data_IF_881342515475
#
_entry.id   IF_881342515475
#
_cell.length_a   1.000
_cell.length_b   1.000
_cell.length_c   1.000
_cell.angle_alpha   90.00
_cell.angle_beta   90.00
_cell.angle_gamma   90.00
#
_symmetry.space_group_name_H-M   'P 1'
#
loop_
_entity.id
_entity.type
_entity.pdbx_description
1 polymer ?
#
# COMPACT_ATOMS: atom_id res chain seq x y z
N UNK A 1 3.79 -8.13 9.66
CA UNK A 1 3.68 -6.51 9.77
C UNK A 1 3.08 -6.38 8.33
N UNK A 2 2.49 -5.65 8.28
CA UNK A 2 1.10 -5.32 7.09
C UNK A 2 1.21 -3.65 6.31
N UNK A 3 1.30 -3.73 5.25
CA UNK A 3 1.78 -2.48 4.67
C UNK A 3 0.60 -2.13 3.97
N UNK A 4 -0.06 -1.40 4.17
CA UNK A 4 -1.58 -0.64 3.72
C UNK A 4 -1.28 0.48 2.64
N UNK A 5 -2.01 -0.46 1.60
CA UNK A 5 -1.66 0.31 -0.12
C UNK A 5 -2.84 1.84 -0.26
N UNK A 6 -2.17 2.91 -0.54
CA UNK A 6 -3.66 3.80 -0.91
C UNK A 6 -4.52 3.41 -0.89
N UNK A 7 -4.67 2.44 -1.99
CA UNK A 7 -6.35 1.53 -2.09
C UNK A 7 -7.51 0.97 -1.08
N UNK A 8 -6.47 0.29 -0.53
CA UNK A 8 -7.28 0.04 1.45
C UNK A 8 -7.70 1.12 2.31
N UNK A 9 -6.63 1.97 2.23
CA UNK A 9 -6.84 3.82 2.63
C UNK A 9 -8.06 3.94 2.31
N UNK A 10 -8.66 4.31 0.59
CA UNK A 10 -9.21 4.84 -0.22
C UNK A 10 -10.82 4.07 0.21
N UNK A 11 -10.87 2.72 0.52
CA UNK A 11 -12.31 1.73 1.03
C UNK A 11 -12.15 2.07 2.22
N UNK A 12 -11.83 2.60 3.61
CA UNK A 12 -11.60 2.90 5.07
C UNK A 12 -12.14 3.95 5.00
N UNK A 13 -11.28 5.10 4.46
CA UNK A 13 -12.27 6.25 4.25
C UNK A 13 -13.39 6.79 3.68
N UNK A 14 -13.87 5.98 2.87
CA UNK A 14 -15.13 6.21 2.20
C UNK A 14 -16.26 5.13 3.02
N UNK A 15 -15.59 3.92 4.38
CA UNK A 15 -16.43 3.05 4.83
C UNK A 15 -17.13 2.05 3.71
N UNK A 16 -16.98 1.48 2.42
CA UNK A 16 -17.52 0.87 1.93
C UNK A 16 -17.97 -0.71 2.32
N UNK A 17 -17.61 -1.14 3.00
CA UNK A 17 -17.90 -2.44 3.89
C UNK A 17 -17.58 -3.56 2.97
N UNK A 18 -16.63 -3.12 1.99
CA UNK A 18 -15.72 -4.09 1.42
C UNK A 18 -15.49 -5.10 2.66
N UNK A 19 -14.53 -5.96 2.03
CA UNK A 19 -13.74 -7.22 2.70
C UNK A 19 -12.41 -6.10 3.45
N UNK A 20 -11.61 -5.38 2.46
CA UNK A 20 -10.13 -4.62 2.83
C UNK A 20 -10.70 -3.31 3.85
N UNK A 21 -12.14 -2.54 4.00
CA UNK A 21 -12.30 -1.33 4.61
C UNK A 21 -12.15 -2.17 6.15
N UNK A 22 -13.18 -3.64 6.09
CA UNK A 22 -13.48 -4.18 7.47
C UNK A 22 -12.37 -4.29 8.07
N UNK A 23 -11.34 -4.94 7.27
CA UNK A 23 -9.88 -5.94 7.50
C UNK A 23 -9.18 -4.67 8.26
N UNK A 24 -8.63 -3.48 7.61
CA UNK A 24 -8.44 -2.56 7.58
C UNK A 24 -9.17 -1.69 9.12
N UNK A 25 -9.90 -1.59 9.55
CA UNK A 25 -10.55 -1.33 10.52
C UNK A 25 -10.55 -1.85 11.85
N UNK A 26 -10.33 -3.26 11.74
CA UNK A 26 -9.80 -4.30 12.52
C UNK A 26 -8.38 -3.90 13.22
N UNK A 27 -7.45 -4.17 11.99
CA UNK A 27 -6.14 -3.87 12.74
C UNK A 27 -6.18 -2.29 13.09
N UNK A 28 -6.81 -1.32 12.67
CA UNK A 28 -6.06 -0.39 13.50
C UNK A 28 -6.91 -0.14 14.93
N UNK A 29 -7.94 -1.00 15.61
CA UNK A 29 -8.44 -1.34 16.44
C UNK A 29 -7.66 -1.80 17.10
N UNK A 30 -6.98 -3.13 16.67
CA UNK A 30 -6.61 -3.60 17.44
C UNK A 30 -4.92 -3.08 17.83
N UNK A 31 -4.66 -2.06 17.19
CA UNK A 31 -3.42 -1.52 17.34
C UNK A 31 -2.07 -1.81 17.31
N UNK A 32 -1.93 -2.76 16.41
CA UNK A 32 -0.77 -3.67 16.03
C UNK A 32 -0.76 -3.95 14.44
N UNK A 33 0.69 -4.02 14.29
CA UNK A 33 0.98 -4.72 12.85
C UNK A 33 0.60 -3.68 11.66
N UNK A 34 -0.06 -2.70 11.40
CA UNK A 34 -0.48 -1.76 10.89
C UNK A 34 1.08 -0.61 10.38
N UNK A 35 1.08 -0.57 9.29
CA UNK A 35 2.49 0.13 8.72
C UNK A 35 1.92 0.89 7.25
N UNK A 36 2.48 2.39 6.80
CA UNK A 36 2.75 2.99 6.10
C UNK A 36 4.10 3.10 5.58
N UNK A 37 4.33 3.60 4.56
CA UNK A 37 5.31 4.47 3.52
C UNK A 37 5.07 6.06 2.76
N UNK A 38 5.91 6.08 3.07
CA UNK A 38 5.75 7.48 2.09
C UNK A 38 5.26 8.19 0.90
N UNK A 39 5.20 6.74 -0.31
CA UNK A 39 4.75 7.43 -1.37
C UNK A 39 2.93 6.74 -0.72
N UNK A 40 2.53 5.63 -0.03
CA UNK A 40 0.96 5.78 0.20
C UNK A 40 0.61 7.08 1.14
N UNK A 41 1.37 7.64 2.12
CA UNK A 41 1.42 8.79 2.36
C UNK A 41 0.91 10.21 1.62
N UNK A 42 1.80 10.06 0.40
CA UNK A 42 1.78 11.28 -0.54
C UNK A 42 0.42 10.56 -1.25
N UNK A 43 0.01 9.76 -1.49
CA UNK A 43 -1.31 9.35 -2.64
C UNK A 43 -2.24 9.62 -1.75
N UNK A 44 -2.23 9.57 -0.46
CA UNK A 44 -3.91 9.41 0.64
C UNK A 44 -4.39 10.99 0.57
N UNK A 45 -2.60 11.63 1.13
CA UNK A 45 -3.15 13.18 1.52
C UNK A 45 -3.29 14.11 0.17
N UNK A 46 -2.75 13.55 -1.16
CA UNK A 46 -3.32 14.14 -2.53
C UNK A 46 -4.72 13.49 -3.25
N UNK A 47 -5.49 12.73 -2.64
CA UNK A 47 -6.30 12.29 -2.83
C UNK A 47 -7.72 12.96 -1.97
N UNK A 48 -7.30 13.71 -0.80
CA UNK A 48 -8.55 13.95 0.07
C UNK A 48 -8.97 15.24 -0.45
N UNK A 49 -10.51 14.80 -0.53
CA UNK A 49 -11.00 15.75 -0.62
C UNK A 49 -11.67 17.50 -0.28
N UNK A 50 -10.70 17.13 0.79
CA UNK A 50 -10.89 18.76 1.45
C UNK A 50 -9.44 18.98 2.76
N UNK A 51 -8.83 20.02 2.52
CA UNK A 51 -8.05 20.12 3.78
C UNK A 51 -8.23 20.07 5.22
N UNK A 52 -9.22 20.19 5.49
CA UNK A 52 -10.05 19.22 6.81
C UNK A 52 -9.86 18.13 6.54
N UNK A 53 -9.74 17.33 5.93
CA UNK A 53 -9.89 15.66 5.60
C UNK A 53 -8.09 15.20 5.43
N UNK A 54 -8.00 15.99 4.49
CA UNK A 54 -5.89 16.26 4.50
C UNK A 54 -5.69 16.00 5.72
N UNK A 55 -5.88 16.78 6.97
CA UNK A 55 -5.43 16.51 7.85
C UNK A 55 -5.87 15.80 8.98
N UNK A 56 -6.94 15.17 8.90
CA UNK A 56 -7.67 14.11 9.67
C UNK A 56 -6.71 13.01 9.19
N UNK A 57 -6.46 12.57 8.17
CA UNK A 57 -6.15 11.66 7.31
C UNK A 57 -4.72 11.12 7.90
N UNK A 58 -3.91 12.73 7.34
CA UNK A 58 -2.49 12.63 8.37
C UNK A 58 -2.25 12.36 9.50
N UNK A 59 -2.79 12.51 10.59
CA UNK A 59 -2.70 12.29 11.52
C UNK A 59 -3.24 11.08 12.09
N UNK A 60 -4.35 10.21 11.35
CA UNK A 60 -4.61 9.04 11.44
C UNK A 60 -3.20 8.54 11.03
N UNK A 61 -2.67 8.16 9.79
CA UNK A 61 -1.86 7.80 9.35
C UNK A 61 -0.27 7.95 9.87
N UNK A 62 -0.37 9.12 10.40
CA UNK A 62 1.21 9.04 11.33
C UNK A 62 1.05 8.69 12.74
N UNK A 63 0.33 8.02 13.03
CA UNK A 63 0.12 6.91 14.58
C UNK A 63 0.54 5.76 14.16
N UNK A 64 1.14 4.95 12.67
CA UNK A 64 1.61 3.94 12.43
C UNK A 64 2.99 3.85 12.03
N UNK A 65 3.25 2.67 12.34
CA UNK A 65 5.21 2.24 11.79
C UNK A 65 5.20 2.93 10.13
N UNK A 66 6.14 3.98 10.53
CA UNK A 66 6.86 4.72 8.76
C UNK A 66 8.15 3.54 8.58
N UNK A 67 7.37 2.49 7.11
CA UNK A 67 8.77 2.14 6.41
C UNK A 67 9.12 3.22 5.35
N UNK A 68 10.00 3.58 5.98
CA UNK A 68 10.79 4.89 5.64
C UNK A 68 11.17 4.21 3.65
N UNK A 69 10.96 4.72 3.19
CA UNK A 69 11.28 4.45 1.84
C UNK A 69 12.74 5.57 1.48
N UNK A 70 14.05 4.00 1.48
CA UNK A 70 14.91 4.23 1.13
C UNK A 70 15.00 4.55 -0.29
N UNK A 71 15.12 6.64 -0.65
CA UNK A 71 15.70 6.72 -2.54
C UNK A 71 16.72 6.18 -2.82
N UNK A 72 17.82 5.83 -2.50
CA UNK A 72 18.93 5.07 -3.28
C UNK A 72 18.51 3.81 -3.30
N UNK A 73 17.76 3.07 -2.38
CA UNK A 73 17.85 1.81 -2.54
C UNK A 73 16.20 1.51 -3.34
N UNK A 74 15.25 2.05 -2.88
CA UNK A 74 14.03 1.71 -3.66
C UNK A 74 13.53 2.33 -5.15
N UNK A 75 14.16 3.41 -5.31
CA UNK A 75 14.05 4.49 -7.14
C UNK A 75 14.97 3.08 -7.71
N UNK A 76 15.93 2.49 -7.59
CA UNK A 76 16.63 1.49 -8.24
C UNK A 76 15.39 0.04 -8.01
N UNK A 77 15.08 -0.35 -7.07
CA UNK A 77 14.52 -1.40 -7.14
C UNK A 77 13.01 -1.30 -7.73
N UNK A 78 12.61 -0.15 -7.51
CA UNK A 78 11.00 -0.16 -8.01
C UNK A 78 11.09 -0.01 -9.55
N UNK A 79 11.97 0.63 -10.17
CA UNK A 79 12.80 0.50 -12.04
C UNK A 79 12.89 -0.83 -12.02
N UNK A 80 13.68 -1.61 -11.57
CA UNK A 80 13.77 -3.56 -11.83
C UNK A 80 12.50 -4.12 -11.39
N UNK A 81 11.73 -3.55 -10.50
CA UNK A 81 9.80 -4.04 -10.28
C UNK A 81 9.38 -4.11 -11.81
N UNK A 82 9.39 -2.95 -11.97
CA UNK A 82 8.59 -2.76 -13.24
C UNK A 82 8.83 -3.20 -14.66
N UNK A 83 10.41 -3.40 -14.71
CA UNK A 83 10.94 -3.76 -16.15
C UNK A 83 10.52 -5.65 -15.41
N UNK A 84 10.71 -6.07 -14.50
CA UNK A 84 10.40 -7.13 -14.49
C UNK A 84 9.28 -8.03 -14.46
N UNK A 85 8.18 -6.96 -14.14
CA UNK A 85 6.84 -6.91 -14.28
C UNK A 85 6.37 -7.63 -15.62
N UNK A 86 7.05 -6.22 -16.22
CA UNK A 86 6.90 -5.60 -17.66
C UNK A 86 7.53 -7.40 -18.59
N UNK A 87 8.62 -7.75 -18.16
CA UNK A 87 9.27 -9.05 -19.08
C UNK A 87 7.74 -10.48 -19.05
N UNK A 88 7.27 -10.13 -18.05
CA UNK A 88 6.25 -11.11 -17.74
C UNK A 88 4.87 -11.24 -17.85
N UNK A 89 4.23 -9.75 -19.23
CA UNK A 89 3.20 -9.42 -19.34
C UNK A 89 2.69 -8.96 -18.35
N UNK A 90 2.93 -8.63 -16.72
CA UNK A 90 2.11 -7.53 -16.00
C UNK A 90 2.47 -6.09 -16.22
N UNK A 91 1.82 -5.46 -16.31
CA UNK A 91 1.74 -3.73 -16.54
C UNK A 91 1.44 -3.18 -15.32
N UNK A 92 2.33 -2.80 -14.01
CA UNK A 92 1.96 -1.93 -13.26
C UNK A 92 1.24 -0.47 -13.47
N UNK A 93 0.28 -0.03 -12.94
CA UNK A 93 -0.68 0.92 -12.98
C UNK A 93 0.45 2.69 -13.01
N UNK A 94 1.53 2.11 -12.29
CA UNK A 94 2.04 3.21 -12.28
C UNK A 94 3.83 3.21 -11.36
N UNK A 95 4.51 4.07 -11.64
CA UNK A 95 6.14 3.61 -10.80
C UNK A 95 5.69 3.62 -9.15
N UNK A 96 4.67 4.20 -8.89
CA UNK A 96 4.09 4.29 -7.17
C UNK A 96 3.90 3.10 -6.91
N UNK A 97 3.21 2.00 -7.67
CA UNK A 97 3.11 0.67 -6.96
C UNK A 97 3.93 -0.01 -7.18
N UNK A 98 5.16 0.51 -7.53
CA UNK A 98 6.43 -0.74 -7.98
C UNK A 98 7.45 -0.06 -6.76
N UNK A 99 7.35 1.14 -6.15
CA UNK A 99 7.78 1.92 -4.95
C UNK A 99 7.55 1.30 -3.79
N UNK A 100 5.76 1.32 -4.01
CA UNK A 100 5.63 0.84 -2.39
C UNK A 100 5.72 -0.89 -2.47
N UNK A 101 5.64 -1.70 -3.81
CA UNK A 101 6.54 -3.11 -3.82
C UNK A 101 8.00 -3.23 -3.09
N UNK A 102 8.33 -2.23 -3.79
CA UNK A 102 10.16 -2.37 -3.04
C UNK A 102 10.05 -2.24 -1.36
N UNK A 103 9.40 -1.58 -1.55
CA UNK A 103 9.31 -1.16 0.08
C UNK A 103 8.82 -2.42 0.93
N UNK A 104 7.84 -3.17 0.55
CA UNK A 104 7.49 -4.44 1.29
C UNK A 104 8.12 -5.08 1.14
N UNK A 105 8.82 -5.33 -0.27
CA UNK A 105 9.78 -6.49 -0.63
C UNK A 105 11.14 -6.65 0.26
N UNK A 106 11.77 -5.07 0.39
CA UNK A 106 12.92 -4.96 1.60
C UNK A 106 12.52 -4.87 3.07
N UNK A 107 11.66 -4.88 3.14
CA UNK A 107 11.04 -5.03 4.76
C UNK A 107 10.30 -6.48 5.12
N UNK A 108 9.94 -7.50 4.03
CA UNK A 108 9.62 -8.26 4.33
C UNK A 108 8.22 -8.17 4.91
N UNK A 109 7.25 -7.47 4.24
CA UNK A 109 5.52 -7.38 4.71
C UNK A 109 4.89 -7.53 3.99
N UNK A 110 3.53 -8.18 4.23
CA UNK A 110 2.44 -8.08 3.90
C UNK A 110 1.98 -7.03 3.01
N UNK A 111 1.26 -7.22 2.02
CA UNK A 111 0.43 -5.80 1.47
C UNK A 111 -0.99 -6.43 1.58
N UNK A 112 -2.07 -4.67 1.91
CA UNK A 112 -3.40 -4.87 2.39
C UNK A 112 -3.56 -3.76 1.60
N UNK A 113 -4.34 -4.24 -0.29
CA UNK A 113 -4.83 -3.33 -0.70
C UNK A 113 -6.24 -3.89 -1.74
N UNK A 114 -6.62 -2.70 -1.90
CA UNK A 114 -7.61 -3.32 -2.86
C UNK A 114 -7.14 -2.95 -4.45
N UNK A 115 -6.56 -3.21 -4.75
CA UNK A 115 -5.73 -3.41 -6.12
C UNK A 115 -5.47 -4.77 -6.97
N UNK A 116 -6.32 -5.17 -7.87
CA UNK A 116 -5.80 -6.43 -8.57
C UNK A 116 -4.86 -6.22 -9.69
N UNK A 117 -3.97 -4.73 -9.96
CA UNK A 117 -2.60 -4.68 -10.69
C UNK A 117 -1.42 -4.66 -9.09
N UNK A 118 -2.02 -4.33 -8.46
CA UNK A 118 -0.80 -4.40 -7.42
C UNK A 118 -0.99 -6.18 -6.46
N UNK A 119 -1.90 -6.81 -6.84
CA UNK A 119 -1.66 -8.04 -6.71
C UNK A 119 -0.94 -9.03 -7.81
N UNK A 120 -0.57 -8.72 -8.86
CA UNK A 120 0.03 -9.41 -10.05
C UNK A 120 1.64 -8.61 -9.97
N UNK A 121 1.76 -7.35 -9.30
CA UNK A 121 3.28 -6.71 -9.15
C UNK A 121 3.77 -7.85 -7.48
N UNK A 122 2.99 -7.62 -7.10
CA UNK A 122 3.18 -8.72 -5.54
C UNK A 122 3.66 -10.12 -5.83
N UNK A 123 2.62 -10.82 -6.83
CA UNK A 123 2.86 -12.15 -7.54
C UNK A 123 4.30 -11.71 -8.36
N UNK A 124 4.93 -11.00 -8.92
CA UNK A 124 6.14 -11.37 -10.05
C UNK A 124 7.03 -10.90 -8.48
N UNK A 125 7.03 -10.42 -7.58
CA UNK A 125 8.14 -10.49 -6.89
C UNK A 125 8.11 -11.03 -5.63
N UNK A 126 7.36 -12.16 -5.13
CA UNK A 126 6.98 -13.40 -4.06
C UNK A 126 6.29 -12.22 -2.49
N UNK A 127 5.80 -10.92 -2.80
CA UNK A 127 5.21 -10.83 -1.89
C UNK A 127 4.10 -10.83 -1.28
N UNK A 128 3.71 -11.48 -0.48
CA UNK A 128 2.78 -11.70 0.45
C UNK A 128 1.44 -10.72 0.39
N UNK A 129 0.28 -10.80 0.04
CA UNK A 129 -0.50 -10.04 0.08
C UNK A 129 -1.98 -10.67 1.29
N UNK A 130 -2.37 -9.85 2.07
CA UNK A 130 -3.45 -10.16 3.52
C UNK A 130 -4.57 -11.13 2.41
N UNK A 131 -5.15 -11.94 3.22
CA UNK A 131 -6.67 -12.40 2.63
C UNK A 131 -7.22 -11.67 1.72
N UNK A 132 -7.72 -10.54 2.89
CA UNK A 132 -8.84 -9.74 2.49
C UNK A 132 -8.23 -9.28 1.12
N UNK A 133 -7.18 -9.33 0.54
CA UNK A 133 -6.83 -8.43 -0.89
C UNK A 133 -6.70 -9.51 -1.75
N UNK A 134 -7.05 -11.05 -1.52
CA UNK A 134 -7.17 -11.89 -2.61
C UNK A 134 -8.76 -12.61 -2.81
N UNK A 135 -9.39 -12.39 -1.77
CA UNK A 135 -10.90 -12.20 -1.81
C UNK A 135 -11.91 -11.65 -2.40
N UNK A 136 -11.34 -10.21 -3.26
CA UNK A 136 -12.28 -9.61 -3.63
C UNK A 136 -11.98 -9.65 -5.18
#
# INVERSE_FOLDING_TARGET
>A
MILVDTSAWVEYDRATGSLVDRRLADLIAASDHVAVTEPVIMEVMAGARSDDREVDLRRLLLRFKLLRFDAVVDFDAAARIYRACRRLGVTPRGMVDCMIASVAHRHGTTLLALDANLNRVADVMGIEMDEASRLN
#
